data_IF_745014534038
#
_entry.id   IF_745014534038
#
_cell.length_a   1.000
_cell.length_b   1.000
_cell.length_c   1.000
_cell.angle_alpha   90.00
_cell.angle_beta   90.00
_cell.angle_gamma   90.00
#
_symmetry.space_group_name_H-M   'P 1'
#
loop_
_entity.id
_entity.type
_entity.pdbx_description
1 polymer ?
#
# COMPACT_ATOMS: atom_id res chain seq x y z
N UNK A 1 -1.89 -4.01 18.71
CA UNK A 1 -1.72 -2.18 18.19
C UNK A 1 -3.14 -2.40 17.09
N UNK A 2 -3.90 -1.59 16.65
CA UNK A 2 -4.45 -1.50 15.57
C UNK A 2 -3.65 -1.57 14.02
N UNK A 3 -3.72 -2.26 13.00
CA UNK A 3 -2.56 -2.06 11.82
C UNK A 3 -2.76 -0.59 11.43
N UNK A 4 -3.25 0.07 11.29
CA UNK A 4 -3.28 1.58 11.08
C UNK A 4 -1.85 2.21 12.26
N UNK A 5 -2.28 2.27 13.05
CA UNK A 5 -1.38 3.30 14.08
C UNK A 5 -0.35 2.98 13.71
N UNK A 6 0.67 1.89 13.40
CA UNK A 6 1.99 1.80 12.88
C UNK A 6 2.15 2.35 11.61
N UNK A 7 1.42 2.48 10.57
CA UNK A 7 1.43 3.50 9.56
C UNK A 7 1.51 4.85 9.50
N UNK A 8 0.79 5.33 10.57
CA UNK A 8 0.51 6.61 10.89
C UNK A 8 1.88 6.82 11.63
N UNK A 9 2.13 6.29 12.55
CA UNK A 9 3.40 6.31 13.49
C UNK A 9 4.87 6.34 12.69
N UNK A 10 4.49 5.51 11.49
CA UNK A 10 5.86 5.25 10.42
C UNK A 10 5.75 6.88 9.91
N UNK A 11 4.40 7.18 9.40
CA UNK A 11 4.39 8.65 8.56
C UNK A 11 4.80 9.91 9.50
N UNK A 12 4.27 9.99 11.02
CA UNK A 12 5.03 10.85 11.82
C UNK A 12 6.54 11.33 11.87
N UNK A 13 7.19 10.13 11.89
CA UNK A 13 8.90 9.67 12.13
C UNK A 13 9.14 10.28 10.66
N UNK A 14 8.78 10.14 9.72
CA UNK A 14 9.30 10.70 8.26
C UNK A 14 9.00 12.00 7.93
N UNK A 15 7.99 12.59 8.42
CA UNK A 15 7.77 14.17 8.88
C UNK A 15 8.66 14.97 9.60
N UNK A 16 9.03 14.20 10.72
CA UNK A 16 10.64 14.25 11.58
C UNK A 16 11.86 14.39 11.06
N UNK A 17 12.07 13.49 10.15
CA UNK A 17 13.37 13.31 9.56
C UNK A 17 13.55 14.40 8.46
N UNK A 18 12.66 14.54 7.99
CA UNK A 18 12.77 15.27 6.31
C UNK A 18 11.47 16.69 6.39
N UNK A 19 11.60 17.62 5.82
CA UNK A 19 10.78 18.78 5.72
C UNK A 19 9.82 19.02 4.20
N UNK A 20 10.57 17.65 3.63
CA UNK A 20 9.87 17.29 2.16
C UNK A 20 10.29 15.90 1.80
N UNK A 21 10.09 15.64 0.75
CA UNK A 21 9.73 14.08 -0.42
C UNK A 21 9.90 14.51 -1.50
N UNK A 22 10.93 14.03 -2.52
CA UNK A 22 10.56 13.98 -3.96
C UNK A 22 10.13 12.68 -5.02
N UNK A 23 9.64 11.84 -3.63
CA UNK A 23 8.45 11.30 -3.86
C UNK A 23 8.03 9.88 -2.79
N UNK A 24 7.02 9.13 -3.28
CA UNK A 24 7.11 7.94 -2.89
C UNK A 24 6.92 6.76 -3.35
N UNK A 25 7.60 5.67 -3.07
CA UNK A 25 7.23 4.04 -3.88
C UNK A 25 6.75 3.08 -2.88
N UNK A 26 5.32 2.88 -3.47
CA UNK A 26 4.54 1.63 -2.50
C UNK A 26 5.40 0.09 -3.50
N UNK A 27 6.03 0.07 -2.65
CA UNK A 27 6.47 -1.54 -2.84
C UNK A 27 6.21 -2.50 -1.96
N UNK A 28 5.75 -2.76 -0.82
CA UNK A 28 4.83 -3.45 -0.43
C UNK A 28 4.12 -4.30 -0.38
N UNK A 29 4.57 -5.85 -0.57
CA UNK A 29 3.45 -6.71 -1.27
C UNK A 29 3.66 -7.78 -0.18
N UNK A 30 2.36 -8.32 0.36
CA UNK A 30 2.33 -9.70 0.78
C UNK A 30 1.58 -11.14 -0.67
N UNK A 31 2.01 -12.13 -0.28
CA UNK A 31 0.84 -13.18 -1.08
C UNK A 31 1.15 -14.13 0.26
N UNK A 32 -0.59 -14.23 0.11
CA UNK A 32 -1.13 -15.25 0.95
C UNK A 32 -1.60 -15.48 0.18
N UNK A 33 -1.35 -17.87 0.45
CA UNK A 33 -1.90 -18.52 -0.26
C UNK A 33 -3.59 -18.59 0.47
N UNK A 34 -4.58 -19.07 -0.14
CA UNK A 34 -5.56 -19.86 0.51
C UNK A 34 -5.21 -20.69 0.97
N UNK A 35 -5.88 -21.03 2.22
CA UNK A 35 -5.64 -22.38 3.08
C UNK A 35 -6.65 -22.65 3.79
N UNK A 36 -6.86 -24.60 4.11
CA UNK A 36 -8.10 -24.72 5.04
C UNK A 36 -8.05 -23.97 6.74
N UNK A 37 -7.14 -23.72 6.77
CA UNK A 37 -6.38 -23.03 8.34
C UNK A 37 -6.28 -21.56 7.94
N UNK A 38 -6.76 -20.83 7.29
CA UNK A 38 -7.28 -19.24 7.17
C UNK A 38 -8.12 -19.01 6.73
N UNK A 39 -9.23 -18.34 7.31
CA UNK A 39 -10.44 -17.98 6.58
C UNK A 39 -10.05 -17.09 5.39
N UNK A 40 -11.12 -17.13 4.75
CA UNK A 40 -11.38 -15.74 3.25
C UNK A 40 -10.96 -15.09 3.81
N UNK A 41 -12.03 -14.63 4.77
CA UNK A 41 -11.94 -13.14 5.09
C UNK A 41 -10.50 -12.03 5.55
N UNK A 42 -9.95 -13.15 6.56
CA UNK A 42 -8.40 -13.25 6.81
C UNK A 42 -7.76 -12.81 6.00
N UNK A 43 -7.72 -13.39 4.55
CA UNK A 43 -6.85 -13.81 3.57
C UNK A 43 -7.43 -11.76 3.19
N UNK A 44 -8.55 -11.73 2.64
CA UNK A 44 -8.83 -10.83 2.13
C UNK A 44 -8.54 -9.66 2.98
N UNK A 45 -8.45 -9.54 4.50
CA UNK A 45 -8.19 -8.59 5.59
C UNK A 45 -6.94 -8.40 4.84
N UNK A 46 -5.85 -9.37 5.00
CA UNK A 46 -4.54 -8.99 4.91
C UNK A 46 -4.33 -8.56 3.59
N UNK A 47 -4.97 -8.88 2.66
CA UNK A 47 -4.39 -8.18 1.40
C UNK A 47 -5.02 -6.80 1.15
N UNK A 48 -6.33 -6.42 1.69
CA UNK A 48 -6.47 -5.09 1.58
C UNK A 48 -5.89 -4.26 2.10
N UNK A 49 -5.25 -4.69 3.56
CA UNK A 49 -4.41 -3.93 4.34
C UNK A 49 -2.89 -3.31 3.71
N UNK A 50 -2.50 -4.49 2.61
CA UNK A 50 -1.07 -4.21 2.47
C UNK A 50 -0.96 -3.31 1.56
N UNK A 51 -1.75 -4.02 0.18
CA UNK A 51 -2.47 -3.29 -1.18
C UNK A 51 -3.19 -2.12 -1.35
N UNK A 52 -4.24 -1.48 -0.43
CA UNK A 52 -4.87 -0.54 -0.29
C UNK A 52 -4.92 0.43 0.65
N UNK A 53 -4.74 -0.20 2.03
CA UNK A 53 -5.50 0.47 3.17
C UNK A 53 -4.00 1.50 3.69
N UNK A 54 -2.41 0.67 3.44
CA UNK A 54 -0.77 1.42 3.65
C UNK A 54 -0.80 2.27 2.69
N UNK A 55 -1.13 1.96 1.81
CA UNK A 55 -0.54 3.10 0.10
C UNK A 55 -1.34 4.45 0.51
N UNK A 56 -2.86 4.17 0.52
CA UNK A 56 -3.71 5.09 0.81
C UNK A 56 -3.55 6.06 2.13
N UNK A 57 -3.59 5.37 3.21
CA UNK A 57 -2.69 6.37 4.37
C UNK A 57 -1.93 6.74 4.11
N UNK A 58 -0.70 6.50 3.82
CA UNK A 58 0.69 7.13 3.06
C UNK A 58 0.73 8.17 2.70
N UNK A 59 -0.05 8.12 1.04
CA UNK A 59 -0.40 9.27 0.08
C UNK A 59 -1.22 10.50 1.20
N UNK A 60 -2.08 10.60 1.91
CA UNK A 60 -2.56 11.07 2.16
C UNK A 60 -1.89 11.68 3.47
N UNK A 61 -1.48 11.09 4.65
CA UNK A 61 -0.46 11.29 5.72
C UNK A 61 1.39 12.37 5.29
N UNK A 62 1.15 11.78 3.88
CA UNK A 62 2.61 12.80 3.12
C UNK A 62 2.32 13.69 2.37
N UNK A 63 1.28 13.95 2.11
CA UNK A 63 0.69 14.96 0.75
C UNK A 63 1.92 16.00 0.85
N UNK A 64 1.84 16.52 2.44
CA UNK A 64 2.26 17.96 2.27
C UNK A 64 3.45 18.04 2.11
N UNK A 65 4.25 16.88 2.62
CA UNK A 65 5.56 16.68 2.05
C UNK A 65 5.95 16.82 0.48
N UNK A 66 5.36 16.25 -0.13
CA UNK A 66 5.28 16.08 -1.71
C UNK A 66 4.92 17.15 -2.44
N UNK A 67 3.97 18.13 -2.04
CA UNK A 67 3.78 19.06 -2.48
C UNK A 67 4.83 20.91 -2.12
N UNK A 68 5.93 20.54 -1.48
CA UNK A 68 6.50 21.81 -1.40
C UNK A 68 7.70 21.91 -1.72
N UNK A 69 7.64 21.33 -3.27
CA UNK A 69 8.50 21.61 -3.96
C UNK A 69 8.50 21.91 -5.10
N UNK A 70 8.37 23.74 -5.25
CA UNK A 70 8.11 24.58 -6.47
C UNK A 70 8.71 23.95 -7.89
N UNK A 71 7.88 24.02 -8.30
CA UNK A 71 7.56 23.95 -10.11
C UNK A 71 8.69 22.42 -10.49
N UNK A 72 8.81 21.33 -9.20
CA UNK A 72 8.90 19.74 -9.61
C UNK A 72 8.25 19.44 -9.05
N UNK A 73 7.20 18.48 -10.15
CA UNK A 73 6.35 17.42 -9.71
C UNK A 73 6.92 16.76 -8.91
N UNK A 74 6.65 16.36 -7.83
CA UNK A 74 6.58 15.62 -6.65
C UNK A 74 5.61 14.08 -7.28
N UNK A 75 6.54 12.95 -7.38
CA UNK A 75 6.01 12.25 -8.20
C UNK A 75 5.92 10.81 -7.04
N UNK A 76 4.82 10.75 -7.22
CA UNK A 76 3.68 9.33 -6.33
C UNK A 76 3.95 8.28 -7.24
N UNK A 77 4.76 6.98 -7.47
CA UNK A 77 5.08 6.18 -8.24
C UNK A 77 4.39 4.89 -7.52
N UNK A 78 3.36 4.31 -7.71
CA UNK A 78 2.75 3.27 -7.37
C UNK A 78 3.28 2.11 -8.20
N UNK A 79 3.90 1.29 -8.16
CA UNK A 79 4.18 -0.18 -8.61
C UNK A 79 3.48 -1.21 -8.10
N UNK A 80 2.26 -1.25 -9.36
CA UNK A 80 1.36 -2.42 -9.17
C UNK A 80 2.32 -3.02 -9.67
N UNK A 81 2.98 -4.35 -9.21
CA UNK A 81 3.01 -5.73 -9.50
C UNK A 81 2.12 -5.71 -10.83
N UNK A 82 2.42 -5.99 -11.92
CA UNK A 82 1.85 -6.96 -13.09
C UNK A 82 2.39 -8.19 -13.12
N UNK A 83 1.73 -9.05 -12.89
CA UNK A 83 1.11 -10.30 -12.40
C UNK A 83 -0.08 -11.37 -12.86
N UNK A 84 -0.64 -10.35 -14.59
CA UNK A 84 -2.04 -10.49 -14.84
C UNK A 84 -1.81 -11.73 -15.49
N UNK A 85 -0.78 -12.91 -15.80
CA UNK A 85 -0.94 -13.94 -16.37
C UNK A 85 -0.92 -15.68 -16.24
N UNK A 86 -1.30 -15.55 -14.93
CA UNK A 86 -1.20 -16.95 -14.49
C UNK A 86 -2.62 -16.81 -13.46
N UNK A 87 -4.33 -16.88 -14.09
CA UNK A 87 -4.87 -17.47 -13.47
C UNK A 87 -5.19 -18.34 -12.87
N UNK A 88 -4.85 -18.91 -11.34
CA UNK A 88 -5.41 -20.15 -10.99
C UNK A 88 -6.36 -19.64 -10.07
N UNK A 89 -7.53 -20.73 -10.09
CA UNK A 89 -8.61 -20.58 -9.22
C UNK A 89 -8.39 -20.44 -7.58
N UNK A 90 -7.32 -19.98 -7.17
CA UNK A 90 -6.89 -20.14 -5.57
C UNK A 90 -6.25 -18.33 -5.29
N UNK A 91 -7.14 -17.40 -5.79
CA UNK A 91 -6.22 -16.55 -5.68
C UNK A 91 -7.33 -15.05 -6.26
N UNK A 92 -8.66 -15.44 -6.03
CA UNK A 92 -9.42 -13.90 -6.00
C UNK A 92 -9.22 -12.75 -5.17
N UNK A 93 -8.86 -13.10 -4.07
CA UNK A 93 -8.70 -11.78 -3.10
C UNK A 93 -7.44 -10.64 -3.16
N UNK A 94 -6.15 -11.86 -3.71
CA UNK A 94 -4.99 -10.69 -4.57
C UNK A 94 -5.60 -10.11 -5.89
N UNK A 95 -6.12 -10.79 -6.41
CA UNK A 95 -6.47 -10.10 -7.72
C UNK A 95 -7.58 -8.84 -7.21
N UNK A 96 -8.57 -8.98 -6.43
CA UNK A 96 -9.36 -7.92 -6.09
C UNK A 96 -8.80 -6.87 -5.57
N UNK A 97 -7.77 -7.35 -4.34
CA UNK A 97 -6.89 -6.26 -3.79
C UNK A 97 -6.29 -5.63 -4.59
N UNK A 98 -5.55 -5.85 -5.65
CA UNK A 98 -4.82 -5.11 -6.86
C UNK A 98 -5.96 -4.49 -7.50
N UNK A 99 -6.75 -5.20 -8.18
CA UNK A 99 -7.77 -4.09 -9.07
C UNK A 99 -8.65 -2.68 -8.39
N UNK A 100 -8.50 -3.14 -7.05
CA UNK A 100 -9.28 -1.98 -5.95
C UNK A 100 -7.17 -0.93 -5.95
N UNK A 101 -6.67 -0.52 -6.11
CA UNK A 101 -5.72 0.12 -6.16
C UNK A 101 -5.57 0.95 -7.60
N UNK A 102 -5.76 0.08 -8.83
CA UNK A 102 -6.04 0.70 -10.09
C UNK A 102 -6.91 1.56 -10.52
#
# INVERSE_FOLDING_TARGET
>A
MPPDDGILAFAERVKAETPGLRAIIHNASAWMPESPDTSLSETLSCMLQIHVHAPYLLNHALQDLLRGHGHASSDIIHFTDYVVERGSDKHIAYAASKAALG
#
